data_IF_347080041601
#
_entry.id   IF_347080041601
#
_cell.length_a   1.000
_cell.length_b   1.000
_cell.length_c   1.000
_cell.angle_alpha   90.00
_cell.angle_beta   90.00
_cell.angle_gamma   90.00
#
_symmetry.space_group_name_H-M   'P 1'
#
loop_
_entity.id
_entity.type
_entity.pdbx_description
1 polymer ?
#
# COMPACT_ATOMS: atom_id res chain seq x y z
N UNK A 1 -11.36 -7.91 -2.35
CA UNK A 1 -9.97 -7.76 -3.42
C UNK A 1 -9.64 -8.75 -4.45
N UNK A 2 -9.93 -9.92 -3.98
CA UNK A 2 -9.72 -11.48 -5.06
C UNK A 2 -10.51 -12.00 -6.22
N UNK A 3 -11.73 -10.68 -6.02
CA UNK A 3 -12.66 -11.32 -6.71
C UNK A 3 -13.15 -9.75 -7.55
N UNK A 4 -13.00 -8.53 -7.24
CA UNK A 4 -12.91 -7.50 -8.12
C UNK A 4 -11.36 -7.32 -8.93
N UNK A 5 -10.25 -8.07 -8.48
CA UNK A 5 -8.79 -8.56 -9.78
C UNK A 5 -9.68 -9.69 -10.80
N UNK A 6 -10.60 -11.00 -10.03
CA UNK A 6 -10.50 -11.73 -11.24
C UNK A 6 -11.74 -12.04 -11.98
N UNK A 7 -12.30 -10.89 -11.71
CA UNK A 7 -13.91 -10.92 -12.18
C UNK A 7 -14.14 -9.62 -12.88
N UNK A 8 -13.74 -8.50 -12.45
CA UNK A 8 -13.94 -7.18 -12.68
C UNK A 8 -12.53 -6.75 -13.10
N UNK A 9 -11.72 -7.30 -13.24
CA UNK A 9 -10.22 -6.67 -13.68
C UNK A 9 -9.75 -5.66 -13.37
N UNK A 10 -9.85 -5.40 -11.87
CA UNK A 10 -9.45 -3.97 -11.02
C UNK A 10 -8.24 -3.99 -10.62
N UNK A 11 -7.15 -3.20 -10.82
CA UNK A 11 -5.65 -3.85 -10.64
C UNK A 11 -5.52 -2.29 -9.32
N UNK A 12 -6.12 -1.52 -9.18
CA UNK A 12 -6.27 -0.58 -8.19
C UNK A 12 -7.21 -0.72 -6.85
N UNK A 13 -6.95 -0.90 -5.87
CA UNK A 13 -7.30 -0.57 -4.72
C UNK A 13 -7.45 0.07 -3.83
N UNK A 14 -8.00 1.39 -3.42
CA UNK A 14 -7.82 1.83 -1.99
C UNK A 14 -8.73 0.88 -1.00
N UNK A 15 -7.39 0.87 0.20
CA UNK A 15 -7.78 0.21 1.25
C UNK A 15 -8.12 0.70 2.73
N UNK A 16 -8.70 0.79 3.43
CA UNK A 16 -8.64 1.49 4.94
C UNK A 16 -8.15 0.44 5.79
N UNK A 17 -7.00 0.30 6.69
CA UNK A 17 -6.69 -0.14 7.83
C UNK A 17 -6.55 0.56 8.71
N UNK A 18 -6.56 -0.01 9.70
CA UNK A 18 -6.17 0.44 11.13
C UNK A 18 -5.48 -0.27 12.40
N UNK A 19 -4.60 0.21 12.79
CA UNK A 19 -3.79 -0.11 14.13
C UNK A 19 -4.64 -0.51 15.18
N UNK A 20 -4.87 -1.82 15.96
CA UNK A 20 -5.74 -1.95 17.33
C UNK A 20 -5.21 -3.34 17.84
N UNK A 21 -5.09 -2.50 19.32
CA UNK A 21 -4.42 -4.23 19.75
C UNK A 21 -3.30 -4.71 19.67
N UNK A 22 -2.34 -4.01 18.62
CA UNK A 22 -0.72 -4.80 18.39
C UNK A 22 -1.29 -5.39 16.90
N UNK A 23 -2.35 -5.21 16.22
CA UNK A 23 -2.37 -5.88 15.14
C UNK A 23 -2.69 -4.76 14.15
N UNK A 24 -2.70 -4.82 12.79
CA UNK A 24 -3.57 -4.11 11.74
C UNK A 24 -4.50 -4.85 11.13
N UNK A 25 -5.69 -4.37 11.08
CA UNK A 25 -6.80 -5.17 10.04
C UNK A 25 -7.27 -3.84 9.21
N UNK A 26 -8.36 -4.46 8.09
CA UNK A 26 -9.38 -3.85 7.26
C UNK A 26 -10.36 -3.28 8.23
N UNK A 27 -10.83 -1.96 7.93
CA UNK A 27 -11.52 -1.15 8.16
C UNK A 27 -12.36 -0.76 7.20
N UNK A 28 -13.48 0.15 7.41
CA UNK A 28 -14.85 0.62 6.59
C UNK A 28 -15.04 1.93 7.20
N UNK A 29 -15.15 2.85 6.77
CA UNK A 29 -15.90 4.08 6.79
C UNK A 29 -16.24 4.76 8.08
N UNK A 30 -16.50 3.85 9.29
CA UNK A 30 -17.48 3.98 10.48
C UNK A 30 -16.64 3.10 11.70
N UNK A 31 -15.66 2.64 11.92
CA UNK A 31 -14.98 2.34 12.78
C UNK A 31 -15.03 1.13 13.52
N UNK A 32 -15.95 1.03 13.37
CA UNK A 32 -16.78 -0.44 14.44
C UNK A 32 -16.27 -1.73 13.75
N UNK A 33 -16.67 -2.01 12.57
CA UNK A 33 -16.40 -3.16 11.82
C UNK A 33 -14.89 -4.10 11.60
N UNK A 34 -14.25 -5.04 12.20
CA UNK A 34 -12.77 -6.09 11.94
C UNK A 34 -13.57 -6.58 10.60
N UNK A 35 -12.83 -5.98 10.07
CA UNK A 35 -13.22 -6.91 8.06
C UNK A 35 -12.10 -7.74 7.81
N UNK A 36 -11.41 -8.26 9.02
CA UNK A 36 -9.95 -9.14 8.86
C UNK A 36 -8.79 -8.69 9.30
N UNK A 37 -7.87 -9.53 9.64
CA UNK A 37 -6.56 -9.30 9.97
C UNK A 37 -5.87 -9.34 8.58
N UNK A 38 -5.16 -8.15 8.98
CA UNK A 38 -4.40 -7.26 7.66
C UNK A 38 -3.65 -8.35 6.50
N UNK A 39 -2.60 -9.16 7.02
CA UNK A 39 -1.58 -10.33 6.69
C UNK A 39 -2.54 -11.29 6.60
N UNK A 40 -3.26 -11.91 6.69
CA UNK A 40 -4.28 -13.22 6.67
C UNK A 40 -5.07 -12.42 4.88
N UNK A 41 -5.57 -11.48 5.33
CA UNK A 41 -6.33 -10.91 3.67
C UNK A 41 -5.78 -10.44 2.62
N UNK A 42 -4.44 -10.05 3.04
CA UNK A 42 -3.31 -9.91 2.07
C UNK A 42 -2.69 -11.41 1.60
N UNK A 43 -2.39 -12.39 2.14
CA UNK A 43 -2.22 -13.34 1.58
C UNK A 43 -2.71 -14.43 0.59
N UNK A 44 -4.08 -14.37 1.55
CA UNK A 44 -5.56 -15.01 1.05
C UNK A 44 -5.74 -14.55 -0.27
N UNK A 45 -5.82 -13.19 -0.86
CA UNK A 45 -6.42 -12.58 -1.60
C UNK A 45 -5.08 -12.08 -2.72
N UNK A 46 -4.07 -11.50 -2.28
CA UNK A 46 -3.63 -10.81 -2.91
C UNK A 46 -2.14 -11.24 -3.65
N UNK A 47 -1.64 -12.13 -2.46
CA UNK A 47 -0.44 -13.00 -2.88
C UNK A 47 -1.11 -13.90 -3.58
N UNK A 48 -2.42 -14.80 -3.42
CA UNK A 48 -2.60 -15.74 -4.40
C UNK A 48 -3.04 -15.08 -5.43
N UNK A 49 -3.54 -13.89 -5.86
CA UNK A 49 -3.89 -13.30 -7.41
C UNK A 49 -2.71 -12.92 -8.02
N UNK A 50 -1.64 -12.54 -7.32
CA UNK A 50 -0.28 -12.20 -8.00
C UNK A 50 0.48 -13.89 -8.40
N UNK A 51 0.33 -14.86 -7.55
CA UNK A 51 0.62 -16.48 -7.64
C UNK A 51 -0.35 -16.84 -8.96
N UNK A 52 -1.48 -16.64 -8.79
CA UNK A 52 -2.47 -17.47 -9.95
C UNK A 52 -2.23 -16.30 -11.28
N UNK A 53 -1.59 -15.10 -11.35
CA UNK A 53 -1.19 -14.56 -12.64
C UNK A 53 0.02 -14.01 -12.62
N UNK A 54 0.81 -14.54 -13.48
CA UNK A 54 2.34 -13.84 -13.69
C UNK A 54 2.53 -12.31 -14.40
N UNK A 55 1.43 -11.96 -14.76
CA UNK A 55 1.23 -10.73 -15.31
C UNK A 55 0.44 -10.11 -14.91
N UNK A 56 -0.63 -10.24 -13.87
CA UNK A 56 -0.98 -9.29 -12.70
C UNK A 56 -0.45 -8.17 -12.51
N UNK A 57 -0.45 -6.66 -12.36
CA UNK A 57 0.15 -5.62 -11.45
C UNK A 57 -0.68 -5.38 -10.76
N UNK A 58 -0.53 -4.80 -9.49
CA UNK A 58 -1.35 -4.54 -8.64
C UNK A 58 -0.98 -3.18 -8.07
N UNK A 59 -1.89 -2.28 -7.89
CA UNK A 59 -2.16 -0.96 -7.03
C UNK A 59 -2.81 -0.75 -5.67
N UNK A 60 -2.11 -1.11 -4.37
CA UNK A 60 -3.10 -0.35 -3.10
C UNK A 60 -2.41 0.74 -2.99
N UNK A 61 -3.40 1.49 -2.32
CA UNK A 61 -3.52 2.92 -1.60
C UNK A 61 -3.90 2.59 -0.41
N UNK A 62 -3.15 2.27 0.59
CA UNK A 62 -3.70 2.26 1.95
C UNK A 62 -3.50 3.32 2.69
N UNK A 63 -5.03 3.64 2.76
CA UNK A 63 -5.39 4.50 4.15
C UNK A 63 -5.37 4.17 5.24
N UNK A 64 -4.79 5.08 6.16
CA UNK A 64 -4.51 4.60 7.78
C UNK A 64 -5.05 4.94 8.50
N UNK A 65 -6.58 4.24 8.80
CA UNK A 65 -7.44 5.00 9.65
C UNK A 65 -6.90 4.98 10.69
N UNK A 66 -6.21 6.47 11.24
CA UNK A 66 -6.40 6.93 12.36
C UNK A 66 -7.32 7.55 13.11
N UNK A 67 -8.48 6.65 13.59
CA UNK A 67 -9.67 6.88 14.27
C UNK A 67 -9.91 7.98 13.80
N UNK A 68 -10.73 7.97 12.50
CA UNK A 68 -12.05 9.57 11.98
C UNK A 68 -12.58 9.62 13.17
N UNK A 69 -12.70 9.57 14.37
CA UNK A 69 -13.81 9.93 15.19
C UNK A 69 -13.27 11.81 15.27
N UNK A 70 -13.96 12.33 15.20
CA UNK A 70 -14.01 13.81 15.86
C UNK A 70 -12.02 14.56 15.34
N UNK A 71 -11.90 14.09 14.74
CA UNK A 71 -10.52 15.47 14.03
C UNK A 71 -11.04 16.50 12.93
N UNK A 72 -12.22 17.24 13.44
CA UNK A 72 -12.76 18.40 12.41
C UNK A 72 -11.56 19.61 13.19
N UNK A 73 -10.06 19.47 12.06
CA UNK A 73 -9.30 20.36 12.03
C UNK A 73 -8.30 19.81 12.95
N UNK A 74 -8.34 18.40 13.09
CA UNK A 74 -6.62 17.90 14.01
C UNK A 74 -5.62 18.36 13.20
N UNK A 75 -4.46 18.82 13.97
CA UNK A 75 -3.42 19.44 13.35
C UNK A 75 -2.51 18.31 12.62
N UNK A 76 -1.51 19.14 11.09
CA UNK A 76 -1.07 18.06 10.83
C UNK A 76 0.46 17.50 11.30
N UNK A 77 0.75 17.86 12.54
CA UNK A 77 1.32 17.30 13.22
C UNK A 77 1.21 16.16 13.68
N UNK A 78 -0.46 16.03 14.43
CA UNK A 78 -0.69 14.92 14.89
C UNK A 78 -0.32 13.89 14.31
N UNK A 79 -1.12 14.50 13.17
CA UNK A 79 -1.04 12.96 11.90
C UNK A 79 0.49 13.14 11.50
N UNK A 80 0.88 13.84 11.40
CA UNK A 80 2.92 13.26 11.04
C UNK A 80 3.25 12.37 12.39
N UNK A 81 2.99 12.74 13.73
CA UNK A 81 3.67 11.64 14.60
C UNK A 81 2.72 10.43 14.37
N UNK A 82 1.41 10.47 14.52
CA UNK A 82 0.65 8.95 14.11
C UNK A 82 1.39 7.84 12.52
N UNK A 83 1.55 8.52 11.97
CA UNK A 83 2.30 7.64 10.74
C UNK A 83 3.79 7.71 10.92
N UNK A 84 4.29 8.67 11.70
CA UNK A 84 5.92 7.73 12.46
C UNK A 84 5.67 6.77 13.25
N UNK A 85 4.63 7.16 13.99
CA UNK A 85 4.61 5.53 14.83
C UNK A 85 4.11 4.23 13.98
N UNK A 86 3.29 4.52 13.06
CA UNK A 86 2.61 3.37 12.64
C UNK A 86 3.14 2.66 11.74
N UNK A 87 3.65 3.42 10.82
CA UNK A 87 4.82 2.99 9.17
C UNK A 87 5.90 1.80 9.81
N UNK A 88 6.53 1.86 11.17
CA UNK A 88 7.34 0.56 11.49
C UNK A 88 6.95 -0.56 11.64
N UNK A 89 5.83 -0.49 11.53
CA UNK A 89 4.74 -1.68 12.48
C UNK A 89 4.25 -2.75 11.18
N UNK A 90 3.83 -1.48 10.17
CA UNK A 90 3.45 -2.03 8.89
C UNK A 90 3.99 -2.66 8.24
N UNK A 91 5.65 -2.10 8.36
CA UNK A 91 6.96 -2.49 7.23
C UNK A 91 6.89 -4.11 8.46
N UNK A 92 6.50 -4.20 9.25
CA UNK A 92 6.94 -5.64 9.93
C UNK A 92 5.51 -6.66 10.04
N UNK A 93 4.40 -6.05 9.50
CA UNK A 93 3.36 -7.25 8.64
C UNK A 93 3.84 -7.11 7.60
N UNK A 94 4.57 -6.39 6.71
CA UNK A 94 5.08 -6.76 5.35
C UNK A 94 6.07 -7.83 5.42
N UNK A 95 6.52 -7.41 6.74
CA UNK A 95 8.06 -8.67 6.89
C UNK A 95 7.64 -9.89 7.13
N UNK A 96 5.99 -10.20 7.26
CA UNK A 96 5.54 -11.32 7.57
C UNK A 96 5.16 -12.48 6.18
N UNK A 97 5.19 -11.48 5.19
CA UNK A 97 4.88 -11.30 3.65
C UNK A 97 5.74 -11.50 3.03
N UNK A 98 6.82 -12.17 2.99
CA UNK A 98 8.57 -12.26 2.01
C UNK A 98 7.78 -12.19 0.71
N UNK A 99 7.07 -12.87 0.25
CA UNK A 99 6.42 -13.13 -1.27
C UNK A 99 5.96 -12.16 -1.77
N UNK A 100 4.86 -11.23 -0.69
CA UNK A 100 4.43 -9.94 -1.66
C UNK A 100 5.36 -8.95 -1.45
N UNK A 101 6.11 -8.57 0.13
CA UNK A 101 7.47 -8.06 0.09
C UNK A 101 8.54 -7.55 -0.78
N UNK A 102 9.07 -9.14 -2.11
CA UNK A 102 9.79 -8.77 -2.72
C UNK A 102 9.22 -8.65 -3.95
N UNK A 103 7.75 -8.94 -4.07
CA UNK A 103 6.85 -8.28 -5.08
C UNK A 103 6.84 -6.57 -5.23
N UNK A 104 6.99 -6.03 -4.31
CA UNK A 104 6.56 -4.81 -4.17
C UNK A 104 7.74 -3.80 -4.83
N UNK A 105 7.39 -2.33 -5.23
CA UNK A 105 7.86 -1.63 -5.83
C UNK A 105 8.97 -1.04 -5.02
N UNK A 106 10.43 -1.06 -5.23
CA UNK A 106 10.92 -0.60 -4.53
C UNK A 106 11.59 0.89 -6.01
N UNK A 107 11.30 2.00 -5.80
CA UNK A 107 11.92 3.14 -6.84
C UNK A 107 13.69 3.22 -6.18
N UNK A 108 13.82 3.42 -5.36
CA UNK A 108 15.26 3.15 -5.09
C UNK A 108 16.35 2.07 -5.63
N UNK A 109 15.64 0.75 -5.75
CA UNK A 109 16.44 -0.61 -6.69
C UNK A 109 17.30 0.47 -7.80
N UNK A 110 18.45 -0.59 -7.94
CA UNK A 110 19.33 0.07 -8.21
C UNK A 110 19.02 -0.11 -10.52
N UNK A 111 18.09 -0.86 -10.55
CA UNK A 111 17.25 -1.21 -11.69
C UNK A 111 16.63 0.21 -12.19
N UNK A 112 16.41 0.77 -11.22
CA UNK A 112 15.59 2.16 -11.77
C UNK A 112 16.40 3.38 -12.02
N UNK A 113 17.54 3.38 -11.49
CA UNK A 113 18.58 4.51 -11.23
C UNK A 113 18.91 5.19 -12.13
N UNK A 114 18.40 4.55 -13.92
CA UNK A 114 18.92 5.69 -15.29
C UNK A 114 17.70 5.97 -15.82
N UNK A 115 16.18 5.50 -14.87
CA UNK A 115 15.01 5.75 -15.24
C UNK A 115 14.39 7.50 -15.19
N UNK A 116 14.17 7.77 -16.49
CA UNK A 116 14.18 9.15 -16.05
C UNK A 116 11.75 9.49 -15.40
N UNK A 117 11.55 8.76 -15.77
CA UNK A 117 9.82 8.26 -15.69
C UNK A 117 9.67 6.93 -14.77
N UNK A 118 8.41 6.64 -14.85
CA UNK A 118 8.20 5.77 -13.88
C UNK A 118 8.71 4.37 -15.10
N UNK A 119 8.96 3.41 -14.23
CA UNK A 119 9.30 1.74 -14.97
C UNK A 119 7.58 1.33 -15.88
N UNK A 120 7.47 1.28 -17.16
CA UNK A 120 6.48 0.58 -17.77
C UNK A 120 6.08 -0.79 -17.11
N UNK A 121 4.97 -1.16 -17.42
CA UNK A 121 4.20 -2.14 -16.69
C UNK A 121 4.94 -3.71 -16.94
N UNK A 122 5.32 -3.61 -18.45
CA UNK A 122 6.25 -4.60 -18.47
C UNK A 122 7.73 -4.84 -18.14
N UNK A 123 7.86 -3.60 -17.47
CA UNK A 123 9.59 -4.10 -17.04
C UNK A 123 9.70 -4.11 -15.81
N UNK A 124 7.90 -3.59 -15.15
CA UNK A 124 7.71 -4.28 -13.70
C UNK A 124 7.46 -5.98 -13.72
N UNK A 125 6.72 -6.18 -14.74
CA UNK A 125 6.51 -7.35 -14.79
C UNK A 125 7.70 -8.23 -14.58
N UNK A 126 8.80 -7.81 -15.69
CA UNK A 126 10.01 -8.53 -15.75
C UNK A 126 11.05 -8.48 -14.62
N UNK A 127 10.75 -7.33 -13.73
CA UNK A 127 11.71 -7.34 -12.51
C UNK A 127 10.92 -7.77 -11.46
N UNK A 128 9.57 -8.39 -11.59
CA UNK A 128 9.05 -9.43 -10.92
C UNK A 128 8.30 -8.16 -9.52
N UNK A 129 8.72 -6.79 -9.69
CA UNK A 129 8.11 -6.20 -8.93
C UNK A 129 6.55 -5.54 -9.13
N UNK A 130 5.85 -6.47 -9.29
CA UNK A 130 4.35 -6.78 -9.57
C UNK A 130 3.37 -5.82 -8.77
N UNK A 131 3.94 -5.13 -7.36
CA UNK A 131 2.89 -4.52 -6.22
C UNK A 131 3.10 -3.46 -5.94
N UNK A 132 2.51 -2.27 -6.29
CA UNK A 132 2.66 -0.91 -6.28
C UNK A 132 2.10 -1.06 -4.78
N UNK A 133 2.63 -0.53 -3.70
CA UNK A 133 1.73 0.18 -2.41
C UNK A 133 1.85 1.24 -2.12
N UNK A 134 1.03 2.41 -2.09
CA UNK A 134 1.47 3.91 -1.25
C UNK A 134 0.22 3.98 0.03
N UNK A 135 0.76 4.73 0.86
CA UNK A 135 -0.29 5.34 1.65
C UNK A 135 -0.62 6.70 2.35
N UNK A 136 -1.26 7.21 2.71
CA UNK A 136 -1.92 8.70 3.08
C UNK A 136 -0.60 9.30 3.96
N UNK A 137 0.19 8.14 4.95
CA UNK A 137 1.26 8.81 5.96
C UNK A 137 2.16 9.26 4.54
N UNK A 138 2.55 10.27 4.70
CA UNK A 138 3.45 11.42 3.76
C UNK A 138 4.98 10.38 4.56
N UNK A 139 5.73 10.18 3.88
CA UNK A 139 6.89 9.56 3.93
C UNK A 139 6.65 7.63 4.15
N UNK A 140 5.71 6.86 3.31
CA UNK A 140 6.41 6.15 2.42
C UNK A 140 6.93 6.66 1.05
N UNK A 141 7.92 7.01 1.30
CA UNK A 141 8.78 7.76 -0.37
C UNK A 141 10.00 7.61 -0.17
N UNK A 142 10.74 7.86 1.13
CA UNK A 142 12.07 7.79 1.46
C UNK A 142 12.75 6.42 1.63
N UNK A 143 12.07 5.78 1.74
CA UNK A 143 12.82 4.26 2.68
C UNK A 143 12.19 3.17 2.01
N UNK A 144 12.60 2.09 1.14
CA UNK A 144 12.15 0.93 0.23
C UNK A 144 10.81 0.88 -0.28
N UNK A 145 9.88 2.19 -0.25
CA UNK A 145 8.44 1.92 -1.38
C UNK A 145 8.36 3.46 -1.81
N UNK A 146 8.66 3.02 -2.73
CA UNK A 146 8.36 3.94 -4.16
C UNK A 146 7.98 5.43 -4.08
N UNK A 147 8.89 6.46 -4.47
CA UNK A 147 8.51 7.77 -4.41
C UNK A 147 7.44 8.21 -5.36
N UNK A 148 6.27 7.59 -4.99
CA UNK A 148 5.14 7.99 -5.61
C UNK A 148 5.12 10.00 -5.49
N UNK A 149 5.60 10.23 -6.30
CA UNK A 149 5.60 11.82 -6.76
C UNK A 149 4.18 12.12 -7.38
N UNK A 150 3.04 12.45 -6.70
CA UNK A 150 1.91 12.94 -7.40
C UNK A 150 1.94 14.34 -7.62
N UNK A 151 2.72 13.89 -8.91
CA UNK A 151 2.45 15.46 -9.79
C UNK A 151 1.07 16.42 -9.38
N UNK A 152 0.84 17.24 -8.52
CA UNK A 152 0.07 18.14 -8.43
C UNK A 152 0.21 19.34 -9.97
N UNK A 153 -0.85 19.12 -10.55
CA UNK A 153 -0.19 20.15 -11.55
C UNK A 153 -1.22 21.60 -11.38
N UNK A 154 -0.46 22.21 -10.41
CA UNK A 154 -0.99 23.44 -10.33
C UNK A 154 -1.07 24.37 -11.78
N UNK A 155 -2.42 24.93 -11.73
CA UNK A 155 -2.29 25.67 -13.25
C UNK A 155 -1.82 26.98 -13.35
N UNK A 156 -1.43 27.09 -14.17
CA UNK A 156 -0.94 28.35 -14.66
C UNK A 156 -1.28 29.28 -14.16
#
# INVERSE_FOLDING_TARGET
MKTLIQRHNVNGHNLDIRYNKGKFEFAHSQGTHDNGNFVDRMKNEIEASLREDPDLILFLDLQLDGQRHELDKEDLQTRKQQNEYLLPKLQQEFDKMPYIRDMMFNHADPRWKKHTDWPTLGELQKANQRLVVVTDASVIADGNFGKGRIMHNSPS
#
